data_IF_724574806205
#
_entry.id   IF_724574806205
#
_cell.length_a   1.000
_cell.length_b   1.000
_cell.length_c   1.000
_cell.angle_alpha   90.00
_cell.angle_beta   90.00
_cell.angle_gamma   90.00
#
_symmetry.space_group_name_H-M   'P 1'
#
loop_
_entity.id
_entity.type
_entity.pdbx_description
1 polymer ?
#
# COMPACT_ATOMS: atom_id res chain seq x y z
N UNK A 1 26.85 -3.09 21.24
CA UNK A 1 26.27 -2.08 20.44
C UNK A 1 25.63 -3.88 18.89
N UNK A 2 24.42 -2.79 18.90
CA UNK A 2 23.37 -3.51 17.93
C UNK A 2 24.02 -3.58 16.50
N UNK A 3 24.98 -4.89 16.01
CA UNK A 3 25.15 -4.28 14.38
C UNK A 3 23.98 -4.08 13.73
N UNK A 4 23.40 -3.22 13.23
CA UNK A 4 22.82 -2.33 12.36
C UNK A 4 23.36 -2.91 10.94
N UNK A 5 23.11 -4.63 10.93
CA UNK A 5 23.67 -5.09 9.26
C UNK A 5 23.30 -3.89 8.24
N UNK A 6 23.41 -3.99 6.51
CA UNK A 6 22.97 -3.03 5.46
C UNK A 6 21.87 -2.82 5.74
N UNK A 7 21.11 -1.78 5.91
CA UNK A 7 19.73 -1.07 5.55
C UNK A 7 18.67 -2.35 5.15
N UNK A 8 18.37 -2.66 6.22
CA UNK A 8 17.51 -4.19 5.68
C UNK A 8 16.23 -2.98 5.87
N UNK A 9 15.29 -2.32 6.22
CA UNK A 9 14.51 -1.58 6.43
C UNK A 9 14.40 -0.53 6.86
N UNK A 10 13.71 0.39 6.00
CA UNK A 10 13.43 1.83 6.83
C UNK A 10 11.90 2.14 6.05
N UNK A 11 11.28 2.86 7.52
CA UNK A 11 10.04 3.01 7.69
C UNK A 11 8.94 1.74 7.30
N UNK A 12 9.26 0.92 7.47
CA UNK A 12 8.58 -0.83 7.40
C UNK A 12 9.02 -1.10 5.83
N UNK A 13 9.34 -0.53 5.25
CA UNK A 13 9.65 -0.90 3.67
C UNK A 13 10.96 -1.62 3.61
N UNK A 14 11.17 -2.51 2.91
CA UNK A 14 12.15 -3.81 2.80
C UNK A 14 13.51 -2.36 2.02
N UNK A 15 14.89 -2.34 2.11
CA UNK A 15 15.65 -1.89 1.23
C UNK A 15 17.00 -3.04 1.09
N UNK A 16 17.28 -2.79 -0.32
CA UNK A 16 18.27 -3.33 -0.43
C UNK A 16 19.47 -2.38 -0.73
N UNK A 17 20.67 -2.34 -0.68
CA UNK A 17 21.75 -1.13 -1.39
C UNK A 17 22.27 -2.48 -2.41
N UNK A 18 22.45 -1.30 -3.41
CA UNK A 18 23.26 -1.51 -4.73
C UNK A 18 24.19 -0.73 -4.85
N UNK A 19 25.26 -1.01 -5.58
CA UNK A 19 26.40 -0.10 -6.19
C UNK A 19 25.92 1.14 -6.97
N UNK A 20 24.58 1.32 -7.53
CA UNK A 20 24.26 2.13 -8.38
C UNK A 20 22.79 2.95 -7.09
N UNK A 21 22.73 2.47 -5.78
CA UNK A 21 22.14 2.86 -4.26
C UNK A 21 21.07 2.63 -4.07
N UNK A 22 19.87 2.83 -3.54
CA UNK A 22 19.20 2.43 -2.88
C UNK A 22 17.51 1.55 -3.35
N UNK A 23 17.60 0.31 -3.45
CA UNK A 23 16.04 -0.01 -3.97
C UNK A 23 15.06 -0.08 -3.13
N UNK A 24 13.69 -0.09 -3.00
CA UNK A 24 12.65 0.03 -1.59
C UNK A 24 11.69 -1.37 -2.71
N UNK A 25 11.96 -2.25 -1.56
CA UNK A 25 10.63 -3.23 -1.90
C UNK A 25 9.61 -3.19 -0.54
N UNK A 26 8.01 -3.50 -1.56
CA UNK A 26 6.82 -3.00 -0.72
C UNK A 26 6.37 -4.41 -0.75
N UNK A 27 6.92 -5.38 -1.11
CA UNK A 27 6.45 -6.58 -1.08
C UNK A 27 6.16 -7.03 0.23
N UNK A 28 6.27 -7.41 1.54
CA UNK A 28 5.93 -6.97 2.62
C UNK A 28 5.12 -5.95 3.25
N UNK A 29 5.36 -5.33 2.89
CA UNK A 29 4.40 -4.01 3.18
C UNK A 29 2.66 -4.37 2.56
N UNK A 30 2.95 -4.54 1.84
CA UNK A 30 1.63 -4.83 0.28
C UNK A 30 0.63 -6.06 1.41
N UNK A 31 1.70 -7.27 1.30
CA UNK A 31 1.17 -8.30 2.09
C UNK A 31 0.32 -8.10 3.18
N UNK A 32 1.63 -7.35 4.24
CA UNK A 32 0.79 -6.76 5.45
C UNK A 32 -0.71 -6.02 5.22
N UNK A 33 -0.99 -4.88 4.91
CA UNK A 33 -1.52 -4.64 4.13
C UNK A 33 -3.08 -5.54 3.99
N UNK A 34 -2.98 -5.96 2.93
CA UNK A 34 -3.99 -6.84 2.20
C UNK A 34 -4.65 -7.54 4.09
N UNK A 35 -3.43 -8.78 4.63
CA UNK A 35 -3.33 -9.06 5.84
C UNK A 35 -4.51 -8.82 6.29
N UNK A 36 -4.07 -7.47 7.07
CA UNK A 36 -5.03 -6.10 8.19
C UNK A 36 -6.27 -5.97 7.23
N UNK A 37 -6.20 -5.70 6.25
CA UNK A 37 -7.84 -5.44 6.01
C UNK A 37 -8.19 -6.56 5.46
N UNK A 38 -8.17 -8.11 5.78
CA UNK A 38 -8.65 -9.35 5.60
C UNK A 38 -9.05 -9.94 4.42
N UNK A 39 -7.95 -9.24 3.50
CA UNK A 39 -8.30 -9.50 2.21
C UNK A 39 -7.67 -10.50 1.37
N UNK A 40 -6.84 -11.23 2.33
CA UNK A 40 -5.96 -12.61 1.64
C UNK A 40 -6.98 -13.18 1.07
N UNK A 41 -7.77 -14.02 1.29
CA UNK A 41 -8.89 -14.95 0.87
C UNK A 41 -10.14 -14.31 0.28
N UNK A 42 -10.29 -12.89 -0.21
CA UNK A 42 -11.10 -12.43 -0.67
C UNK A 42 -11.27 -12.60 -2.22
N UNK A 43 -12.97 -12.71 -2.41
CA UNK A 43 -13.14 -13.27 -4.00
C UNK A 43 -12.58 -12.11 -4.46
N UNK A 44 -12.26 -12.36 -5.75
CA UNK A 44 -11.28 -11.64 -6.55
C UNK A 44 -13.34 -10.81 -6.81
N UNK A 45 -13.29 -9.19 -7.15
CA UNK A 45 -14.96 -8.74 -7.64
C UNK A 45 -15.10 -9.29 -9.08
N UNK A 46 -16.30 -10.07 -9.62
CA UNK A 46 -16.37 -10.26 -10.69
C UNK A 46 -16.49 -8.60 -11.84
N UNK A 47 -16.93 -7.72 -11.14
CA UNK A 47 -16.86 -6.57 -11.83
C UNK A 47 -15.61 -5.86 -11.73
N UNK A 48 -14.59 -6.26 -12.54
CA UNK A 48 -13.23 -4.79 -13.04
C UNK A 48 -13.86 -3.62 -13.05
N UNK A 49 -13.62 -2.28 -12.39
CA UNK A 49 -13.80 -1.33 -12.53
C UNK A 49 -14.05 -0.87 -14.12
N UNK A 50 -14.64 -0.02 -14.75
CA UNK A 50 -14.51 0.10 -16.27
C UNK A 50 -12.57 0.85 -16.41
N UNK A 51 -11.99 0.22 -17.23
CA UNK A 51 -10.67 0.77 -17.33
C UNK A 51 -11.16 1.85 -18.19
N UNK A 52 -10.49 3.16 -17.86
CA UNK A 52 -10.18 4.67 -17.92
C UNK A 52 -11.31 5.42 -17.05
N UNK A 53 -12.25 4.94 -16.40
CA UNK A 53 -13.05 5.75 -15.73
C UNK A 53 -12.29 7.31 -15.31
N UNK A 54 -12.67 7.78 -15.35
CA UNK A 54 -12.39 9.41 -15.23
C UNK A 54 -12.97 10.14 -13.82
N UNK A 55 -12.78 9.48 -12.70
CA UNK A 55 -13.48 10.07 -11.03
C UNK A 55 -13.36 11.62 -11.14
N UNK A 56 -13.57 12.82 -11.42
CA UNK A 56 -13.63 14.29 -11.15
C UNK A 56 -14.33 14.67 -9.57
N UNK A 57 -14.00 15.16 -9.00
CA UNK A 57 -14.14 15.72 -7.75
C UNK A 57 -15.76 15.85 -7.12
N UNK A 58 -16.24 15.88 -8.79
CA UNK A 58 -18.04 16.42 -8.39
C UNK A 58 -18.89 14.85 -8.65
N UNK A 59 -17.76 13.66 -9.04
CA UNK A 59 -19.04 12.66 -9.40
C UNK A 59 -19.06 11.17 -7.97
N UNK A 60 -19.05 12.31 -6.72
CA UNK A 60 -19.73 11.33 -5.62
C UNK A 60 -20.60 13.21 -4.91
N UNK A 61 -21.57 12.10 -4.01
CA UNK A 61 -22.09 13.66 -2.74
C UNK A 61 -20.85 13.77 -1.74
N UNK A 62 -20.73 14.93 -1.13
CA UNK A 62 -20.05 15.36 -0.10
C UNK A 62 -20.06 14.14 0.86
N UNK A 63 -18.68 13.66 1.04
CA UNK A 63 -18.44 13.59 2.79
C UNK A 63 -18.75 14.53 3.36
N UNK A 64 -20.23 13.87 4.72
CA UNK A 64 -20.73 14.53 5.23
C UNK A 64 -19.83 14.90 6.43
N UNK A 65 -19.00 13.87 6.78
CA UNK A 65 -18.27 13.83 8.23
C UNK A 65 -16.76 13.84 7.59
N UNK A 66 -15.51 14.39 7.47
CA UNK A 66 -14.61 14.21 7.78
C UNK A 66 -13.09 13.63 8.71
N UNK A 67 -13.88 13.13 9.56
CA UNK A 67 -13.33 13.08 10.38
C UNK A 67 -13.34 11.46 10.86
N UNK A 68 -14.18 10.54 10.30
CA UNK A 68 -13.95 9.49 11.02
C UNK A 68 -13.61 8.11 10.17
N UNK A 69 -12.09 8.55 10.00
CA UNK A 69 -11.50 7.45 9.54
C UNK A 69 -10.56 6.69 11.04
N UNK A 70 -11.10 5.57 11.55
CA UNK A 70 -10.41 5.33 12.66
C UNK A 70 -10.05 3.56 12.12
#
# INVERSE_FOLDING_TARGET
MKDLNALSYFLGLEVTSSDDGYLFFQTKYASNLISKAGLIDSKTASTPLEPNVRLTPMDGSPLVDLIHYK
#
